data_IF_702459677302
#
_entry.id   IF_702459677302
#
_cell.length_a   1.000
_cell.length_b   1.000
_cell.length_c   1.000
_cell.angle_alpha   90.00
_cell.angle_beta   90.00
_cell.angle_gamma   90.00
#
_symmetry.space_group_name_H-M   'P 1'
#
loop_
_entity.id
_entity.type
_entity.pdbx_description
1 polymer ?
#
# COMPACT_ATOMS: atom_id res chain seq x y z
N UNK A 1 33.10 0.49 28.79
CA UNK A 1 32.78 2.22 29.09
C UNK A 1 33.59 2.98 27.88
N UNK A 2 32.87 3.29 26.94
CA UNK A 2 31.51 3.69 26.51
C UNK A 2 31.26 4.21 24.74
N UNK A 3 30.52 3.61 24.73
CA UNK A 3 30.29 3.76 23.35
C UNK A 3 29.10 5.08 23.17
N UNK A 4 29.33 5.91 21.82
CA UNK A 4 28.39 6.73 21.01
C UNK A 4 29.30 6.90 19.98
N UNK A 5 28.07 5.78 18.90
CA UNK A 5 27.89 6.04 17.31
C UNK A 5 27.20 7.20 17.22
N UNK A 6 27.16 7.69 16.03
CA UNK A 6 26.53 8.20 14.65
C UNK A 6 26.78 7.87 14.01
N UNK A 7 25.85 7.60 12.69
CA UNK A 7 26.45 8.20 11.18
C UNK A 7 25.04 8.46 10.45
N UNK A 8 25.26 10.18 10.15
CA UNK A 8 24.10 10.71 9.54
C UNK A 8 24.36 10.88 8.26
N UNK A 9 25.58 10.08 7.65
CA UNK A 9 26.30 9.73 6.41
C UNK A 9 25.17 9.02 4.84
N UNK A 10 24.69 8.24 5.09
CA UNK A 10 24.16 7.20 4.30
C UNK A 10 22.89 7.96 3.67
N UNK A 11 22.26 8.62 3.50
CA UNK A 11 21.09 8.46 2.72
C UNK A 11 21.23 10.02 1.44
N UNK A 12 22.88 10.68 0.90
CA UNK A 12 23.53 11.27 0.42
C UNK A 12 23.86 10.00 -1.17
N UNK A 13 24.48 9.35 -1.23
CA UNK A 13 25.06 8.20 -1.98
C UNK A 13 24.13 7.53 -2.77
N UNK A 14 23.00 7.76 -2.45
CA UNK A 14 22.01 6.95 -3.34
C UNK A 14 21.65 7.59 -4.78
N UNK A 15 21.59 9.12 -5.05
CA UNK A 15 20.99 9.72 -6.06
C UNK A 15 22.80 10.06 -7.12
N UNK A 16 23.79 9.75 -6.76
CA UNK A 16 24.68 9.85 -7.56
C UNK A 16 25.29 8.65 -8.22
N UNK A 17 25.07 7.41 -8.33
CA UNK A 17 25.22 6.31 -8.96
C UNK A 17 24.89 5.80 -10.29
N UNK A 18 23.41 6.89 -10.93
CA UNK A 18 23.56 6.75 -12.64
C UNK A 18 23.56 7.92 -12.98
N UNK A 19 24.60 8.09 -13.47
CA UNK A 19 25.12 8.73 -14.50
C UNK A 19 26.11 8.04 -15.63
N UNK A 20 25.26 7.12 -16.33
CA UNK A 20 25.55 6.69 -17.60
C UNK A 20 25.28 7.40 -18.84
N UNK A 21 25.72 7.97 -19.64
CA UNK A 21 25.74 8.14 -20.92
C UNK A 21 24.98 7.41 -21.73
N UNK A 22 23.29 8.14 -22.32
CA UNK A 22 22.64 7.59 -22.98
C UNK A 22 21.93 8.86 -23.55
N UNK A 23 21.77 8.95 -24.82
CA UNK A 23 20.66 9.69 -25.01
C UNK A 23 19.63 10.16 -24.32
N UNK A 24 19.17 11.60 -24.55
CA UNK A 24 18.10 11.68 -24.00
C UNK A 24 16.13 11.00 -24.47
N UNK A 25 16.11 10.19 -23.40
CA UNK A 25 15.08 9.28 -24.28
C UNK A 25 13.71 10.82 -23.80
N UNK A 26 13.00 11.21 -24.76
CA UNK A 26 12.39 11.92 -24.58
C UNK A 26 11.48 12.17 -23.59
N UNK A 27 11.21 12.86 -22.81
CA UNK A 27 10.96 12.68 -21.74
C UNK A 27 8.95 12.88 -21.95
N UNK A 28 8.61 11.80 -22.49
CA UNK A 28 7.37 11.42 -22.66
C UNK A 28 6.32 11.93 -21.19
N UNK A 29 6.22 12.56 -20.72
CA UNK A 29 4.71 12.99 -19.42
C UNK A 29 3.63 12.18 -20.50
N UNK A 30 3.71 10.52 -19.58
CA UNK A 30 2.46 9.67 -20.23
C UNK A 30 1.52 9.95 -18.45
N UNK A 31 0.41 10.25 -18.59
CA UNK A 31 -0.14 11.09 -17.82
C UNK A 31 -0.94 9.94 -17.24
N UNK A 32 -0.56 8.79 -16.57
CA UNK A 32 -1.37 7.61 -15.83
C UNK A 32 0.00 7.15 -14.52
N UNK A 33 -0.13 8.34 -13.27
CA UNK A 33 -0.05 9.00 -12.16
C UNK A 33 -1.69 8.65 -11.34
N UNK A 34 -2.23 7.77 -11.14
CA UNK A 34 -3.47 7.19 -10.11
C UNK A 34 -3.60 7.97 -9.38
N UNK A 35 -2.25 8.14 -8.59
CA UNK A 35 -2.24 8.79 -6.79
C UNK A 35 -2.64 9.99 -7.50
N UNK A 36 -1.68 10.97 -8.54
CA UNK A 36 -1.56 11.91 -8.65
C UNK A 36 -3.12 12.74 -8.82
N UNK A 37 -3.71 11.38 -10.32
CA UNK A 37 -5.25 12.25 -10.25
C UNK A 37 -6.29 12.26 -9.11
N UNK A 38 -5.74 11.07 -8.15
CA UNK A 38 -6.78 10.93 -6.97
C UNK A 38 -6.50 12.23 -6.48
N UNK A 39 -5.04 12.62 -5.66
CA UNK A 39 -4.75 14.26 -5.29
C UNK A 39 -5.23 15.23 -6.37
N UNK A 40 -5.16 15.46 -7.42
CA UNK A 40 -5.77 16.50 -8.11
C UNK A 40 -7.38 16.69 -7.85
N UNK A 41 -7.85 15.45 -7.66
CA UNK A 41 -9.42 15.50 -7.83
C UNK A 41 -9.80 16.19 -6.40
N UNK A 42 -9.08 15.96 -5.53
CA UNK A 42 -9.57 16.43 -4.14
C UNK A 42 -8.96 17.20 -3.29
N UNK A 43 -8.60 18.07 -4.22
CA UNK A 43 -7.83 19.48 -3.92
C UNK A 43 -9.55 20.61 -3.91
N UNK A 44 -10.03 20.35 -4.35
CA UNK A 44 -11.19 21.37 -4.46
C UNK A 44 -12.16 20.75 -2.97
N UNK A 45 -11.88 19.42 -2.62
CA UNK A 45 -13.12 19.29 -1.33
C UNK A 45 -12.71 20.13 -0.04
N UNK A 46 -13.39 20.58 0.50
CA UNK A 46 -13.07 21.14 1.93
C UNK A 46 -12.99 20.15 2.98
N UNK A 47 -12.69 18.64 2.42
CA UNK A 47 -11.47 17.53 4.00
C UNK A 47 -10.86 17.87 3.07
N UNK A 48 -10.25 18.47 2.24
CA UNK A 48 -8.77 18.13 1.55
C UNK A 48 -7.77 19.41 2.89
N UNK A 49 -6.55 19.18 3.42
CA UNK A 49 -5.54 20.11 3.91
C UNK A 49 -4.37 19.42 3.00
N UNK A 50 -3.71 20.79 2.44
CA UNK A 50 -2.82 20.53 2.01
C UNK A 50 -1.26 20.62 3.17
N UNK A 51 -1.68 21.17 3.61
CA UNK A 51 -0.37 21.33 5.04
C UNK A 51 0.78 20.15 4.98
N UNK A 52 1.27 19.74 4.03
CA UNK A 52 2.81 18.58 3.87
C UNK A 52 3.62 18.78 5.51
N UNK A 53 4.04 17.26 5.59
CA UNK A 53 5.53 17.17 6.69
C UNK A 53 5.44 15.69 6.48
N UNK A 54 6.93 15.52 7.25
CA UNK A 54 7.58 13.97 7.06
C UNK A 54 6.81 13.19 7.25
N UNK A 55 5.40 13.19 7.98
CA UNK A 55 4.74 12.16 8.34
C UNK A 55 3.38 12.12 7.66
N UNK A 56 2.83 13.69 6.62
CA UNK A 56 1.85 13.55 6.20
C UNK A 56 2.55 14.01 4.64
N UNK A 57 3.63 13.48 3.55
CA UNK A 57 3.93 14.52 2.37
C UNK A 57 2.84 14.88 1.40
N UNK A 58 2.36 14.54 1.38
CA UNK A 58 0.32 14.97 0.21
C UNK A 58 -0.60 15.55 1.00
N UNK A 59 -0.59 15.16 2.50
CA UNK A 59 -1.34 16.32 3.40
C UNK A 59 -2.14 15.07 3.51
N UNK A 60 -3.29 16.01 4.48
CA UNK A 60 -4.58 15.18 5.13
C UNK A 60 -5.69 15.52 4.30
N UNK A 61 -6.61 14.10 4.67
CA UNK A 61 -8.18 14.27 4.11
C UNK A 61 -8.80 13.72 5.09
N UNK A 62 -10.01 14.50 5.40
CA UNK A 62 -10.90 14.65 6.60
C UNK A 62 -9.93 14.09 8.30
N UNK A 63 -8.61 14.65 8.54
CA UNK A 63 -7.97 14.43 9.02
C UNK A 63 -6.70 13.28 9.34
N UNK A 64 -7.00 12.34 7.93
CA UNK A 64 -6.04 11.26 8.10
C UNK A 64 -4.84 11.71 6.79
N UNK A 65 -3.81 11.01 7.29
CA UNK A 65 -2.80 11.07 5.98
C UNK A 65 -3.27 10.24 5.11
N UNK A 66 -2.95 10.87 3.50
CA UNK A 66 -3.25 10.50 2.66
C UNK A 66 -2.21 9.47 2.36
N UNK A 67 -2.68 8.17 1.82
CA UNK A 67 -1.48 7.14 1.56
C UNK A 67 -1.32 7.35 0.54
N UNK A 68 0.25 7.44 0.29
CA UNK A 68 0.87 7.26 -1.04
C UNK A 68 2.15 6.89 -1.21
N UNK A 69 3.42 6.87 -2.27
CA UNK A 69 4.51 6.24 -1.95
C UNK A 69 5.31 6.40 -0.48
N UNK A 70 5.43 4.84 -0.16
CA UNK A 70 6.49 4.87 1.22
C UNK A 70 6.42 5.68 2.42
N UNK A 71 4.78 5.83 2.14
CA UNK A 71 3.99 6.32 3.83
C UNK A 71 3.74 4.84 4.66
N UNK A 72 3.65 5.58 6.20
CA UNK A 72 3.19 4.50 6.65
C UNK A 72 1.65 4.15 6.53
N UNK A 73 1.25 3.61 6.41
CA UNK A 73 -0.67 2.66 5.83
C UNK A 73 -1.20 2.99 7.12
N UNK A 74 -1.01 2.06 8.44
CA UNK A 74 -1.64 2.40 9.28
C UNK A 74 -2.13 3.69 9.66
N UNK A 75 -3.13 4.25 9.75
CA UNK A 75 -3.90 5.04 10.52
C UNK A 75 -4.53 6.23 9.38
N UNK A 76 -3.87 5.71 7.99
CA UNK A 76 -3.94 6.86 6.76
C UNK A 76 -5.29 6.58 6.18
N UNK A 77 -5.49 7.08 4.91
CA UNK A 77 -6.35 7.10 4.05
C UNK A 77 -5.99 6.64 2.48
N UNK A 78 -6.30 5.72 1.95
CA UNK A 78 -6.14 6.11 0.37
C UNK A 78 -7.09 6.59 -0.19
N UNK A 79 -7.00 7.03 -1.54
CA UNK A 79 -7.81 7.84 -2.38
C UNK A 79 -7.80 6.77 -3.65
N UNK A 80 -8.91 6.36 -3.91
CA UNK A 80 -8.95 5.61 -5.11
C UNK A 80 -9.76 6.78 -6.03
N UNK A 81 -9.01 6.35 -7.56
CA UNK A 81 -9.41 6.92 -8.77
C UNK A 81 -10.96 6.56 -9.37
N UNK A 82 -11.60 5.62 -9.16
CA UNK A 82 -11.93 5.22 -10.96
C UNK A 82 -13.18 4.87 -9.59
N UNK A 83 -13.10 4.52 -8.53
CA UNK A 83 -14.70 4.33 -7.80
C UNK A 83 -14.47 6.25 -6.70
N UNK A 84 -13.87 6.81 -6.70
CA UNK A 84 -13.79 7.38 -5.56
C UNK A 84 -14.18 7.21 -4.38
N UNK A 85 -13.29 6.16 -3.78
CA UNK A 85 -13.60 5.75 -2.21
C UNK A 85 -12.46 6.43 -1.46
N UNK A 86 -12.60 6.77 -0.28
CA UNK A 86 -11.82 7.11 0.56
C UNK A 86 -11.61 6.06 1.62
N UNK A 87 -10.35 5.01 1.49
CA UNK A 87 -10.32 3.53 2.06
C UNK A 87 -9.21 4.30 3.05
N UNK A 88 -10.29 3.68 4.27
CA UNK A 88 -9.27 4.12 5.61
C UNK A 88 -8.58 2.86 6.10
N UNK A 89 -6.98 3.10 6.51
CA UNK A 89 -6.51 1.77 6.61
C UNK A 89 -6.39 2.26 8.25
N UNK A 90 -6.71 1.40 9.02
CA UNK A 90 -6.78 1.90 10.68
C UNK A 90 -7.01 0.64 11.58
N UNK A 91 -5.93 0.42 12.37
CA UNK A 91 -5.88 -0.65 13.42
C UNK A 91 -6.43 -0.84 14.39
N UNK A 92 -7.24 1.16 15.27
CA UNK A 92 -8.24 1.08 16.12
C UNK A 92 -9.21 0.78 15.63
N UNK A 93 -9.88 0.36 14.48
CA UNK A 93 -11.12 -0.86 14.34
C UNK A 93 -11.20 -2.36 14.49
N UNK A 94 -9.78 -2.56 15.59
CA UNK A 94 -9.98 -4.01 15.93
C UNK A 94 -9.53 -4.89 14.64
N UNK A 95 -10.28 -5.27 13.52
CA UNK A 95 -10.29 -6.78 12.24
C UNK A 95 -8.85 -6.55 12.23
N UNK A 96 -8.15 -5.35 11.48
CA UNK A 96 -6.67 -5.65 11.25
C UNK A 96 -5.86 -6.01 11.81
N UNK A 97 -5.51 -5.42 13.45
CA UNK A 97 -4.53 -6.32 14.28
C UNK A 97 -4.64 -7.52 14.54
N UNK A 98 -6.46 -8.14 14.48
CA UNK A 98 -6.89 -9.40 14.55
C UNK A 98 -6.37 -10.47 13.52
N UNK A 99 -6.48 -9.92 12.17
CA UNK A 99 -6.32 -9.83 11.02
C UNK A 99 -4.22 -10.90 10.79
N UNK A 100 -3.31 -9.21 11.09
CA UNK A 100 -1.75 -9.34 11.71
C UNK A 100 -1.75 -10.53 12.22
N UNK A 101 -2.35 -10.72 13.40
CA UNK A 101 -1.95 -11.93 14.55
C UNK A 101 -2.49 -13.45 13.93
N UNK A 102 -3.47 -13.44 12.77
CA UNK A 102 -3.92 -14.48 12.30
C UNK A 102 -2.99 -15.16 11.34
N UNK A 103 -2.63 -13.81 10.64
CA UNK A 103 -1.61 -14.22 9.43
C UNK A 103 -0.41 -15.05 9.85
N UNK A 104 0.46 -14.64 11.25
CA UNK A 104 1.38 -14.65 11.76
C UNK A 104 1.30 -16.34 12.17
N UNK A 105 0.23 -16.69 12.52
CA UNK A 105 -0.01 -17.96 13.47
C UNK A 105 -0.53 -18.84 12.47
N UNK A 106 -0.88 -18.42 11.07
CA UNK A 106 -0.78 -19.12 9.98
C UNK A 106 0.67 -19.53 9.13
N UNK A 107 0.97 -18.43 9.03
CA UNK A 107 2.73 -18.07 8.71
C UNK A 107 3.31 -19.20 9.33
N UNK A 108 3.44 -19.18 10.73
CA UNK A 108 4.28 -20.12 11.53
C UNK A 108 3.57 -21.73 11.43
N UNK A 109 2.27 -21.99 11.42
CA UNK A 109 1.76 -23.11 11.63
C UNK A 109 1.86 -23.94 9.96
N UNK A 110 2.12 -23.12 8.68
CA UNK A 110 2.52 -23.70 7.82
C UNK A 110 4.21 -24.16 7.36
N UNK A 111 4.59 -23.96 8.67
CA UNK A 111 6.18 -24.49 8.34
C UNK A 111 6.78 -22.84 8.47
N UNK A 112 6.68 -21.32 8.48
CA UNK A 112 7.52 -20.66 8.50
C UNK A 112 8.18 -20.35 9.36
N UNK A 113 9.62 -19.60 9.35
CA UNK A 113 10.33 -19.53 10.52
C UNK A 113 10.86 -17.97 9.84
N UNK A 114 11.61 -17.62 11.12
CA UNK A 114 11.83 -16.03 11.01
C UNK A 114 13.28 -16.02 10.51
N UNK A 115 13.98 -16.98 9.75
CA UNK A 115 14.91 -16.97 8.91
C UNK A 115 14.50 -17.03 7.26
N UNK A 116 13.35 -17.22 7.37
CA UNK A 116 12.53 -17.38 5.86
C UNK A 116 13.49 -16.57 5.13
N UNK A 117 12.92 -16.10 3.74
CA UNK A 117 13.69 -15.29 2.81
C UNK A 117 12.38 -14.55 2.90
N UNK A 118 12.56 -13.27 2.78
CA UNK A 118 11.10 -12.55 2.41
C UNK A 118 10.35 -12.35 1.76
N UNK A 119 11.07 -12.98 0.35
CA UNK A 119 9.74 -13.64 -0.71
C UNK A 119 8.63 -14.58 -0.60
N UNK A 120 9.23 -15.31 0.41
CA UNK A 120 7.85 -16.53 1.29
C UNK A 120 7.19 -15.59 2.29
N UNK A 121 7.59 -14.48 3.20
CA UNK A 121 6.44 -13.63 3.72
C UNK A 121 5.48 -13.07 2.82
N UNK A 122 6.67 -12.42 1.46
CA UNK A 122 5.55 -11.80 0.70
C UNK A 122 4.59 -12.85 0.02
N UNK A 123 4.96 -14.04 -0.58
CA UNK A 123 3.79 -14.91 -0.98
C UNK A 123 2.83 -15.25 -0.06
N UNK A 124 3.33 -15.36 0.91
CA UNK A 124 2.45 -15.56 2.14
C UNK A 124 1.14 -14.54 2.74
N UNK A 125 1.63 -13.22 2.76
CA UNK A 125 0.94 -12.30 2.90
C UNK A 125 -0.60 -11.84 1.88
N UNK A 126 0.05 -12.44 0.60
CA UNK A 126 -0.81 -11.93 -0.94
C UNK A 126 -1.81 -12.96 -0.69
N UNK A 127 -1.38 -14.20 -0.73
CA UNK A 127 -2.10 -15.29 -0.31
C UNK A 127 -3.44 -15.22 0.64
N UNK A 128 -2.91 -15.07 2.45
CA UNK A 128 -3.72 -14.68 3.11
C UNK A 128 -4.62 -13.57 3.05
N UNK A 129 -4.07 -12.39 2.11
CA UNK A 129 -4.92 -11.12 2.06
C UNK A 129 -6.05 -11.54 1.37
N UNK A 130 -5.68 -12.08 -0.22
CA UNK A 130 -6.75 -12.65 -1.08
C UNK A 130 -7.84 -13.69 -0.31
N UNK A 131 -7.22 -14.60 0.60
CA UNK A 131 -8.44 -15.48 1.32
C UNK A 131 -9.33 -14.34 2.54
N UNK A 132 -8.92 -13.38 2.76
CA UNK A 132 -9.41 -12.67 3.44
C UNK A 132 -10.68 -11.87 3.04
N UNK A 133 -10.02 -10.84 1.77
CA UNK A 133 -10.86 -10.17 1.03
C UNK A 133 -11.17 -10.60 -0.31
N UNK A 134 -11.59 -11.59 -0.46
CA UNK A 134 -11.94 -11.73 -2.18
C UNK A 134 -12.31 -10.85 -3.27
N UNK A 135 -11.89 -11.26 -4.61
CA UNK A 135 -12.42 -10.10 -5.51
C UNK A 135 -13.67 -10.69 -5.80
N UNK A 136 -14.59 -9.78 -6.14
CA UNK A 136 -15.79 -9.34 -5.83
C UNK A 136 -16.29 -8.33 -6.13
N UNK A 137 -16.05 -7.64 -7.29
CA UNK A 137 -16.35 -6.84 -7.88
C UNK A 137 -18.15 -6.44 -7.75
N UNK A 138 -18.65 -7.19 -8.34
CA UNK A 138 -20.42 -7.24 -8.52
C UNK A 138 -21.04 -6.72 -6.60
N UNK A 139 -20.49 -7.53 -6.29
CA UNK A 139 -20.95 -7.16 -4.47
C UNK A 139 -20.55 -5.86 -3.69
N UNK A 140 -19.30 -5.81 -3.63
CA UNK A 140 -19.34 -3.73 -3.88
C UNK A 140 -19.63 -2.85 -4.85
N UNK A 141 -20.08 -3.17 -5.96
CA UNK A 141 -20.98 -2.47 -6.47
C UNK A 141 -22.46 -2.43 -5.67
N UNK A 142 -23.20 -3.72 -5.17
CA UNK A 142 -24.23 -3.77 -4.52
C UNK A 142 -23.75 -2.79 -3.49
N UNK A 143 -22.62 -3.42 -2.52
CA UNK A 143 -22.62 -2.36 -1.16
C UNK A 143 -22.43 -1.04 -1.29
N UNK A 144 -21.80 -0.34 -2.58
CA UNK A 144 -22.03 1.10 -3.04
C UNK A 144 -23.74 1.30 -3.28
N UNK A 145 -24.25 0.70 -3.95
CA UNK A 145 -25.42 1.07 -4.36
C UNK A 145 -26.42 1.20 -2.53
N UNK A 146 -26.37 0.07 -1.86
CA UNK A 146 -27.09 -0.12 -0.85
C UNK A 146 -27.10 0.50 0.14
N UNK A 147 -25.79 0.70 0.50
CA UNK A 147 -25.21 1.90 1.85
C UNK A 147 -25.12 3.46 1.05
N UNK A 148 -25.69 3.81 0.22
CA UNK A 148 -25.58 5.21 -0.20
C UNK A 148 -23.95 5.69 -0.09
N UNK A 149 -22.93 4.62 -0.51
CA UNK A 149 -21.36 5.41 -0.49
C UNK A 149 -21.33 5.87 -1.27
N UNK A 150 -21.39 7.31 -1.06
CA UNK A 150 -20.93 8.81 -1.58
C UNK A 150 -19.42 9.01 -2.20
N UNK A 151 -19.01 9.25 -3.22
CA UNK A 151 -17.56 9.47 -3.74
C UNK A 151 -17.06 10.28 -2.32
N UNK A 152 -15.85 10.33 -2.41
CA UNK A 152 -14.76 10.62 -1.12
C UNK A 152 -15.60 10.39 0.26
N UNK A 153 -16.11 9.93 0.35
CA UNK A 153 -16.69 8.74 2.01
C UNK A 153 -15.23 8.09 2.72
N UNK A 154 -15.13 8.25 3.70
CA UNK A 154 -14.36 7.26 4.40
C UNK A 154 -15.08 6.14 4.33
N UNK A 155 -13.91 4.74 4.02
CA UNK A 155 -14.95 3.86 4.39
C UNK A 155 -13.99 2.83 5.22
N UNK A 156 -13.97 2.32 6.05
CA UNK A 156 -13.06 1.32 6.80
C UNK A 156 -12.54 0.50 5.95
N UNK A 157 -11.39 -0.04 5.88
CA UNK A 157 -10.73 -1.08 5.53
C UNK A 157 -11.87 -2.48 5.92
N UNK A 158 -11.92 -2.97 7.12
CA UNK A 158 -12.60 -3.39 7.98
C UNK A 158 -14.10 -3.92 7.46
N UNK A 159 -14.77 -3.10 6.86
CA UNK A 159 -16.06 -2.41 6.18
C UNK A 159 -16.31 -3.87 4.71
N UNK A 160 -15.38 -4.22 4.17
CA UNK A 160 -14.72 -5.06 3.38
C UNK A 160 -14.10 -6.09 3.93
N UNK A 161 -13.67 -5.77 4.94
CA UNK A 161 -13.53 -7.11 5.10
C UNK A 161 -14.56 -8.18 5.72
N UNK A 162 -15.35 -7.65 6.49
CA UNK A 162 -16.84 -7.67 7.66
C UNK A 162 -17.67 -8.56 6.68
N UNK A 163 -17.86 -7.84 4.99
CA UNK A 163 -18.39 -8.28 3.94
C UNK A 163 -18.00 -9.71 2.97
N UNK A 164 -16.47 -9.40 3.43
CA UNK A 164 -15.58 -10.66 2.84
C UNK A 164 -16.40 -10.26 1.05
N UNK A 165 -16.31 -8.84 0.42
CA UNK A 165 -15.93 -9.19 -0.60
C UNK A 165 -15.33 -7.44 -0.94
N UNK A 166 -14.38 -8.00 -1.80
CA UNK A 166 -13.20 -7.03 -2.41
C UNK A 166 -13.00 -6.26 -4.04
N UNK A 167 -11.75 -5.58 -3.72
CA UNK A 167 -11.40 -4.89 -5.48
C UNK A 167 -10.28 -5.11 -5.09
N UNK A 168 -9.14 -4.83 -6.12
CA UNK A 168 -8.01 -4.53 -6.06
C UNK A 168 -7.50 -3.83 -4.94
N UNK A 169 -7.64 -2.67 -4.77
CA UNK A 169 -7.41 -1.40 -4.03
C UNK A 169 -7.85 -2.51 -2.58
N UNK A 170 -8.29 -2.96 -2.38
CA UNK A 170 -8.81 -3.48 -0.71
C UNK A 170 -8.24 -4.40 -0.55
N UNK A 171 -7.64 -5.76 -1.50
CA UNK A 171 -6.51 -6.41 -1.27
C UNK A 171 -5.06 -5.62 -0.97
N UNK A 172 -4.56 -5.36 -1.93
CA UNK A 172 -3.59 -4.12 -1.76
C UNK A 172 -3.03 -3.97 -0.78
N UNK A 173 -4.07 -2.55 -0.15
CA UNK A 173 -4.19 -2.52 1.09
C UNK A 173 -4.24 -3.02 2.15
N UNK A 174 -4.57 -4.27 2.65
CA UNK A 174 -4.59 -5.23 3.31
C UNK A 174 -3.21 -5.89 3.58
N UNK A 175 -2.49 -6.58 2.52
CA UNK A 175 -1.39 -6.89 1.85
C UNK A 175 -0.33 -6.12 2.55
N UNK A 176 -0.31 -4.48 1.98
CA UNK A 176 0.45 -3.72 2.39
C UNK A 176 0.92 -2.98 3.76
N UNK A 177 -0.71 -2.95 4.43
CA UNK A 177 -0.45 -3.41 5.63
C UNK A 177 0.23 -4.09 6.67
N UNK A 178 -0.57 -5.77 6.37
CA UNK A 178 -0.08 -6.48 6.90
C UNK A 178 1.98 -6.77 6.80
N UNK A 179 2.22 -6.19 5.83
CA UNK A 179 3.75 -6.32 5.29
C UNK A 179 4.62 -5.05 6.10
N UNK A 180 3.53 -3.95 6.40
CA UNK A 180 4.20 -2.62 7.26
C UNK A 180 4.31 -3.00 8.87
N UNK A 181 2.95 -4.12 9.15
CA UNK A 181 3.15 -4.51 10.53
C UNK A 181 4.37 -5.85 11.06
N UNK A 182 4.37 -6.36 9.73
CA UNK A 182 5.51 -7.27 9.98
C UNK A 182 6.97 -6.15 10.25
N UNK A 183 7.22 -5.96 9.08
CA UNK A 183 8.52 -4.22 9.22
C UNK A 183 8.79 -4.00 10.47
N UNK A 184 7.34 -3.27 11.41
CA UNK A 184 7.68 -2.56 12.10
C UNK A 184 8.23 -3.54 13.36
N UNK A 185 7.68 -4.91 13.07
CA UNK A 185 8.00 -6.15 14.51
C UNK A 185 9.85 -5.94 13.74
N UNK A 186 10.05 -6.04 12.88
CA UNK A 186 11.52 -6.42 12.52
C UNK A 186 11.53 -8.17 12.18
N UNK A 187 10.72 -8.39 11.20
CA UNK A 187 10.31 -10.25 10.29
C UNK A 187 10.97 -9.81 9.37
N UNK A 188 10.77 -9.11 8.40
CA UNK A 188 11.03 -8.00 7.00
C UNK A 188 11.55 -6.46 7.39
N UNK A 189 13.25 -6.52 6.33
CA UNK A 189 13.30 -5.41 6.27
C UNK A 189 13.35 -4.40 5.10
N UNK A 190 12.71 -5.01 4.09
CA UNK A 190 12.14 -4.55 3.17
C UNK A 190 11.40 -2.91 2.94
N UNK A 191 11.45 -2.56 1.87
CA UNK A 191 10.56 -1.55 1.15
C UNK A 191 8.91 -1.71 0.76
N UNK A 192 7.91 -1.15 1.01
CA UNK A 192 6.79 -1.59 0.84
C UNK A 192 6.06 -0.12 -0.50
N UNK A 193 5.89 -0.25 -1.60
CA UNK A 193 5.10 0.88 -2.25
C UNK A 193 3.97 0.47 -2.93
N UNK A 194 3.11 1.22 -2.71
CA UNK A 194 1.64 0.99 -3.95
C UNK A 194 1.58 2.18 -4.56
N UNK A 195 1.24 1.38 -5.74
CA UNK A 195 0.80 2.04 -6.95
C UNK A 195 2.26 2.58 -7.19
N UNK A 196 3.24 1.89 -7.78
CA UNK A 196 4.73 2.53 -7.64
C UNK A 196 4.66 3.06 -9.15
N UNK A 197 5.21 4.54 -9.59
CA UNK A 197 5.68 5.21 -10.78
C UNK A 197 6.11 4.47 -12.29
N UNK A 198 6.41 3.53 -12.02
CA UNK A 198 7.59 3.07 -12.80
C UNK A 198 6.72 1.58 -13.46
N UNK A 199 5.66 1.43 -13.65
CA UNK A 199 5.79 0.21 -14.19
C UNK A 199 5.37 0.65 -15.73
N UNK A 200 6.51 -0.22 -16.65
CA UNK A 200 5.94 0.02 -17.97
C UNK A 200 4.45 -1.10 -18.45
N UNK A 201 4.21 -1.73 -16.96
CA UNK A 201 2.75 -2.18 -17.46
C UNK A 201 1.81 -1.44 -17.26
N UNK A 202 0.79 -1.85 -18.10
CA UNK A 202 -0.42 -0.61 -18.23
C UNK A 202 -1.11 -0.98 -16.76
N UNK A 203 -0.86 -0.01 -15.57
CA UNK A 203 -1.81 -0.98 -14.06
C UNK A 203 -3.17 -0.15 -14.47
N UNK A 204 -3.93 -1.14 -15.21
CA UNK A 204 -5.42 -1.16 -14.74
C UNK A 204 -6.14 -0.88 -13.86
N UNK A 205 -5.30 -1.57 -12.74
CA UNK A 205 -5.84 -1.58 -11.32
C UNK A 205 -4.28 -1.36 -10.37
N UNK A 206 -5.15 -0.79 -9.11
CA UNK A 206 -4.13 -0.66 -8.11
C UNK A 206 -3.11 -1.90 -7.47
N UNK A 207 -1.99 -2.10 -7.38
CA UNK A 207 -0.87 -2.62 -7.36
C UNK A 207 0.35 -2.64 -5.84
N UNK A 208 0.69 -3.19 -5.58
CA UNK A 208 1.65 -3.76 -4.52
C UNK A 208 3.59 -3.96 -4.97
N UNK A 209 4.33 -3.22 -4.81
CA UNK A 209 5.24 -3.60 -5.07
C UNK A 209 6.10 -3.37 -3.91
N UNK A 210 7.02 -4.72 -3.56
CA UNK A 210 8.01 -4.87 -2.46
C UNK A 210 9.37 -5.11 -2.48
N UNK A 211 9.90 -4.70 -2.17
CA UNK A 211 11.41 -4.43 -2.56
C UNK A 211 12.36 -5.04 -1.68
N UNK A 212 12.97 -6.29 -1.39
CA UNK A 212 13.10 -6.65 -0.19
C UNK A 212 14.37 -5.87 -0.09
N UNK A 213 15.57 -6.41 1.21
CA UNK A 213 16.46 -6.23 1.79
C UNK A 213 17.51 -6.19 0.78
N UNK A 214 17.44 -7.30 -0.12
CA UNK A 214 19.09 -7.62 -0.95
C UNK A 214 18.36 -7.00 -2.46
N UNK A 215 17.68 -6.37 -2.73
CA UNK A 215 17.03 -5.60 -3.70
C UNK A 215 16.55 -6.58 -4.75
N UNK A 216 15.59 -7.46 -4.59
CA UNK A 216 14.66 -8.05 -4.83
C UNK A 216 13.50 -7.59 -4.86
N UNK A 217 12.84 -7.45 -6.24
CA UNK A 217 11.21 -6.68 -6.30
C UNK A 217 10.30 -8.11 -6.40
N UNK A 218 9.21 -8.08 -5.71
CA UNK A 218 8.15 -8.93 -5.66
C UNK A 218 6.68 -7.70 -6.10
N UNK A 219 6.08 -8.29 -6.99
CA UNK A 219 4.95 -7.31 -7.70
C UNK A 219 3.81 -7.90 -7.08
N UNK A 220 2.40 -7.14 -6.71
CA UNK A 220 1.49 -8.17 -6.74
C UNK A 220 0.53 -7.16 -7.15
N UNK A 221 -0.57 -7.49 -8.10
CA UNK A 221 -1.58 -7.07 -8.76
C UNK A 221 -2.43 -8.37 -8.83
N UNK A 222 -4.05 -7.83 -8.10
CA UNK A 222 -5.09 -9.25 -7.65
C UNK A 222 -5.14 -9.46 -9.13
N UNK A 223 -5.59 -8.39 -10.01
CA UNK A 223 -6.58 -8.80 -11.22
C UNK A 223 -4.90 -9.38 -12.70
N UNK A 224 -4.24 -9.39 -12.66
CA UNK A 224 -3.31 -9.50 -13.59
C UNK A 224 -2.95 -11.05 -13.04
N UNK A 225 -3.30 -11.82 -13.13
CA UNK A 225 -2.91 -13.40 -13.06
C UNK A 225 -1.31 -13.37 -14.10
N UNK A 226 -1.02 -13.95 -13.23
CA UNK A 226 0.54 -14.27 -14.01
C UNK A 226 -0.08 -15.86 -14.79
N UNK A 227 -0.12 -15.94 -16.05
CA UNK A 227 -0.54 -17.14 -16.77
C UNK A 227 1.38 -17.58 -17.48
#
# INVERSE_FOLDING_TARGET
>A
MQLNSEPKARFHLFKKLFRRSGTPVPEVASSNNRFLAALERIKASPLYNPNTNDQAPHGLFDGRRIIGDSNRINGGVYLGVIAHEAVVVDDSYGRLEELYQQSILKFVRDGGRRSQIESDIFRHVIKFAEEQLPLDPARIRKLAHQRAISPDRKIALDFYLREKAGAARHQVLLAAYLLQRMRERKLINGEIVIDPHFSELPAEDESLVYIGADGARFVFSPTLQSH
#
